data_IF_505266160413
#
_entry.id   IF_505266160413
#
_cell.length_a   1.000
_cell.length_b   1.000
_cell.length_c   1.000
_cell.angle_alpha   90.00
_cell.angle_beta   90.00
_cell.angle_gamma   90.00
#
_symmetry.space_group_name_H-M   'P 1'
#
loop_
_entity.id
_entity.type
_entity.pdbx_description
1 polymer ?
#
# COMPACT_ATOMS: atom_id res chain seq x y z
N UNK A 1 -3.26 -2.41 -25.40
CA UNK A 1 -4.88 -3.28 -24.89
C UNK A 1 -5.38 -2.97 -23.98
N UNK A 2 -6.37 -3.58 -23.28
CA UNK A 2 -6.78 -3.24 -21.48
C UNK A 2 -6.76 -4.83 -21.32
N UNK A 3 -6.50 -4.99 -20.09
CA UNK A 3 -6.66 -6.20 -19.18
C UNK A 3 -8.61 -6.07 -18.68
N UNK A 4 -9.28 -7.25 -18.41
CA UNK A 4 -10.36 -7.04 -17.90
C UNK A 4 -10.42 -8.91 -17.38
N UNK A 5 -10.26 -8.34 -15.75
CA UNK A 5 -10.44 -10.04 -15.06
C UNK A 5 -11.59 -9.75 -14.21
N UNK A 6 -12.53 -10.75 -14.98
CA UNK A 6 -14.27 -11.15 -13.84
C UNK A 6 -14.42 -12.63 -13.36
N UNK A 7 -14.95 -12.70 -12.57
CA UNK A 7 -15.42 -13.99 -11.92
C UNK A 7 -14.78 -14.45 -10.83
N UNK A 8 -15.15 -15.13 -10.10
CA UNK A 8 -14.58 -15.09 -8.69
C UNK A 8 -13.49 -15.96 -8.74
N UNK A 9 -12.56 -16.54 -9.36
CA UNK A 9 -11.54 -17.08 -9.42
C UNK A 9 -9.87 -15.99 -9.28
N UNK A 10 -8.99 -16.64 -9.27
CA UNK A 10 -7.95 -16.19 -9.57
C UNK A 10 -6.92 -16.36 -10.77
N UNK A 11 -6.61 -14.69 -11.64
CA UNK A 11 -5.88 -14.70 -12.57
C UNK A 11 -4.26 -14.97 -12.32
N UNK A 12 -3.37 -15.17 -12.79
CA UNK A 12 -1.89 -15.09 -12.47
C UNK A 12 -1.56 -13.89 -13.17
N UNK A 13 -1.03 -12.97 -13.70
CA UNK A 13 0.13 -12.25 -14.82
C UNK A 13 1.12 -12.70 -14.48
N UNK A 14 2.30 -13.17 -15.84
CA UNK A 14 3.30 -13.07 -15.45
C UNK A 14 4.05 -12.49 -16.72
N UNK A 15 5.62 -11.99 -16.21
CA UNK A 15 6.38 -11.16 -16.97
C UNK A 15 5.65 -9.75 -17.19
N UNK A 16 6.30 -8.85 -17.39
CA UNK A 16 6.30 -7.54 -18.05
C UNK A 16 5.09 -7.24 -19.39
N UNK A 17 4.04 -6.66 -18.73
CA UNK A 17 3.07 -6.16 -20.23
C UNK A 17 3.19 -4.80 -20.67
N UNK A 18 2.99 -4.87 -22.03
CA UNK A 18 3.39 -3.21 -22.43
C UNK A 18 1.85 -2.86 -22.98
N UNK A 19 0.40 -3.30 -22.07
CA UNK A 19 -0.68 -2.46 -22.52
C UNK A 19 -0.73 -1.81 -21.66
N UNK A 20 -1.58 -0.84 -22.26
CA UNK A 20 -1.77 0.95 -22.05
C UNK A 20 -3.22 1.06 -21.45
N UNK A 21 -4.20 0.45 -22.11
CA UNK A 21 -5.53 0.74 -22.10
C UNK A 21 -6.28 0.59 -20.80
N UNK A 22 -5.55 0.54 -20.01
CA UNK A 22 -6.00 -0.20 -18.32
C UNK A 22 -5.95 -1.20 -17.71
N UNK A 23 -6.81 -2.08 -16.43
CA UNK A 23 -6.24 -2.89 -16.10
C UNK A 23 -8.23 -2.68 -15.24
N UNK A 24 -8.82 -3.42 -15.61
CA UNK A 24 -10.21 -3.70 -14.61
C UNK A 24 -10.77 -5.03 -14.26
N UNK A 25 -10.69 -5.02 -12.94
CA UNK A 25 -10.58 -6.28 -12.03
C UNK A 25 -12.22 -6.15 -11.51
N UNK A 26 -13.31 -7.08 -11.83
CA UNK A 26 -14.79 -6.93 -11.57
C UNK A 26 -15.21 -7.61 -10.51
N UNK A 27 -14.17 -8.98 -10.00
CA UNK A 27 -13.97 -9.57 -9.02
C UNK A 27 -13.06 -10.35 -8.90
N UNK A 28 -13.08 -11.58 -8.29
CA UNK A 28 -12.18 -12.70 -7.71
C UNK A 28 -10.48 -11.62 -7.54
N UNK A 29 -9.68 -12.50 -7.57
CA UNK A 29 -8.11 -11.95 -7.60
C UNK A 29 -7.77 -12.08 -8.65
N UNK A 30 -6.95 -11.09 -8.81
CA UNK A 30 -5.80 -10.87 -10.11
C UNK A 30 -4.48 -10.67 -8.98
N UNK A 31 -3.51 -11.70 -9.25
CA UNK A 31 -2.14 -11.61 -9.30
C UNK A 31 -0.99 -10.92 -10.31
N UNK A 32 -0.27 -10.20 -9.58
CA UNK A 32 1.42 -9.94 -10.42
C UNK A 32 2.42 -10.33 -9.16
N UNK A 33 3.10 -10.54 -9.76
CA UNK A 33 4.39 -11.37 -8.86
C UNK A 33 4.88 -9.89 -8.79
N UNK A 34 5.27 -8.87 -9.74
CA UNK A 34 6.10 -7.85 -10.37
C UNK A 34 5.07 -6.70 -11.11
N UNK A 35 4.56 -5.45 -10.22
CA UNK A 35 4.20 -4.44 -11.15
C UNK A 35 4.03 -4.22 -12.09
N UNK A 36 5.16 -4.34 -13.35
CA UNK A 36 5.51 -4.09 -14.79
C UNK A 36 4.45 -5.02 -15.44
N UNK A 37 4.08 -6.20 -14.74
CA UNK A 37 2.65 -7.09 -15.44
C UNK A 37 1.46 -6.02 -15.48
N UNK A 38 1.27 -5.28 -14.73
CA UNK A 38 -0.26 -4.38 -15.12
C UNK A 38 -0.56 -3.64 -16.12
N UNK A 39 0.86 -3.79 -16.75
CA UNK A 39 0.91 -2.02 -17.75
C UNK A 39 0.99 -0.88 -17.27
N UNK A 40 1.02 -0.10 -17.84
CA UNK A 40 0.90 0.90 -17.50
C UNK A 40 -0.57 2.36 -17.63
N UNK A 41 -1.78 1.50 -18.09
CA UNK A 41 -2.78 2.23 -18.08
C UNK A 41 -3.41 2.25 -16.07
N UNK A 42 -4.30 2.42 -16.09
CA UNK A 42 -5.35 3.26 -14.71
C UNK A 42 -5.50 1.32 -14.44
N UNK A 43 -6.02 1.38 -12.64
CA UNK A 43 -6.60 0.31 -12.47
C UNK A 43 -8.06 0.41 -11.52
N UNK A 44 -8.92 -0.07 -12.50
CA UNK A 44 -10.75 -0.36 -12.06
C UNK A 44 -10.61 -1.39 -10.98
N UNK A 45 -10.59 -1.57 -9.76
CA UNK A 45 -10.34 -2.68 -8.88
C UNK A 45 -11.63 -2.61 -7.66
N UNK A 46 -12.69 -3.88 -8.36
CA UNK A 46 -13.73 -4.14 -7.28
C UNK A 46 -13.43 -5.08 -6.42
N UNK A 47 -12.21 -5.99 -7.06
CA UNK A 47 -12.00 -7.39 -6.22
C UNK A 47 -10.78 -7.19 -5.24
N UNK A 48 -10.02 -8.36 -5.64
CA UNK A 48 -8.94 -8.31 -4.50
C UNK A 48 -7.49 -7.99 -5.91
N UNK A 49 -6.32 -7.22 -5.53
CA UNK A 49 -5.22 -7.38 -6.20
C UNK A 49 -4.03 -7.75 -5.68
N UNK A 50 -3.73 -8.70 -5.64
CA UNK A 50 -1.89 -9.08 -5.61
C UNK A 50 -1.06 -8.31 -6.24
N UNK A 51 0.13 -7.99 -5.45
CA UNK A 51 1.09 -7.27 -5.68
C UNK A 51 2.34 -7.72 -5.30
N UNK A 52 3.68 -8.45 -5.78
CA UNK A 52 4.60 -8.68 -5.17
C UNK A 52 5.47 -8.05 -4.76
N UNK A 53 6.06 -6.89 -5.62
CA UNK A 53 6.94 -6.39 -5.98
C UNK A 53 7.07 -4.93 -6.98
N UNK A 54 8.09 -4.06 -7.23
CA UNK A 54 8.09 -3.39 -8.27
C UNK A 54 7.45 -2.01 -7.90
N UNK A 55 7.55 -1.12 -8.86
CA UNK A 55 6.76 0.41 -8.81
C UNK A 55 5.43 0.48 -9.36
N UNK A 56 4.25 0.61 -8.76
CA UNK A 56 2.52 0.57 -8.82
C UNK A 56 2.76 1.92 -9.46
N UNK A 57 3.01 2.16 -10.21
CA UNK A 57 2.84 3.66 -11.20
C UNK A 57 1.16 3.87 -11.62
N UNK A 58 1.02 3.02 -11.75
CA UNK A 58 -0.51 3.31 -11.96
C UNK A 58 -1.80 3.89 -11.35
N UNK A 59 -2.87 4.46 -11.74
CA UNK A 59 -3.61 4.96 -10.51
C UNK A 59 -4.73 3.93 -10.20
N UNK A 60 -4.50 3.40 -9.17
CA UNK A 60 -5.51 2.51 -8.25
C UNK A 60 -6.68 2.61 -7.85
N UNK A 61 -7.96 2.72 -8.55
CA UNK A 61 -9.51 3.02 -7.87
C UNK A 61 -10.09 2.13 -7.73
N UNK A 62 -11.43 2.19 -7.05
CA UNK A 62 -12.28 1.07 -6.76
C UNK A 62 -12.14 0.89 -5.36
N UNK A 63 -13.28 0.05 -5.26
CA UNK A 63 -13.88 -0.61 -4.10
C UNK A 63 -12.86 -1.64 -3.64
N UNK A 64 -12.77 -2.26 -3.99
CA UNK A 64 -11.46 -3.68 -4.32
C UNK A 64 -9.92 -3.57 -3.15
N UNK A 65 -9.55 -4.29 -2.51
CA UNK A 65 -8.46 -4.34 -1.98
C UNK A 65 -7.14 -4.72 -2.79
N UNK A 66 -6.28 -3.82 -2.05
CA UNK A 66 -4.50 -3.92 -2.24
C UNK A 66 -3.79 -5.02 -1.23
N UNK A 67 -3.31 -6.06 -1.91
CA UNK A 67 -2.02 -7.24 -1.47
C UNK A 67 -0.83 -7.09 -1.66
N UNK A 68 -0.37 -6.58 -0.61
CA UNK A 68 1.37 -6.82 -0.88
C UNK A 68 1.24 -8.01 -0.53
N UNK A 69 2.22 -8.84 -1.28
CA UNK A 69 3.32 -10.28 -1.19
C UNK A 69 4.51 -10.09 -1.28
N UNK A 70 4.72 -11.54 -1.24
CA UNK A 70 6.19 -11.66 -1.71
C UNK A 70 7.06 -11.10 -0.66
N UNK A 71 8.14 -10.87 -0.48
CA UNK A 71 9.57 -10.35 0.04
C UNK A 71 9.66 -9.38 0.03
N UNK A 72 9.83 -8.93 -1.17
CA UNK A 72 10.70 -7.47 -1.60
C UNK A 72 9.30 -6.12 -1.45
N UNK A 73 10.03 -5.05 -1.94
CA UNK A 73 9.47 -3.79 -1.54
C UNK A 73 8.27 -3.50 -3.12
N UNK A 74 7.32 -3.18 -2.76
CA UNK A 74 6.48 -2.34 -3.68
C UNK A 74 6.10 -0.74 -3.24
N UNK A 75 6.41 -0.25 -4.45
CA UNK A 75 5.93 1.40 -4.11
C UNK A 75 4.76 1.48 -4.98
N UNK A 76 4.01 2.85 -4.41
CA UNK A 76 3.23 2.93 -4.77
C UNK A 76 3.32 4.49 -4.78
N UNK A 77 3.30 4.81 -6.49
CA UNK A 77 3.84 6.30 -6.51
C UNK A 77 2.06 6.56 -7.63
N UNK A 78 1.07 5.85 -7.62
CA UNK A 78 0.09 6.91 -8.64
C UNK A 78 -0.25 7.42 -7.42
N UNK A 79 -2.06 8.27 -8.58
CA UNK A 79 -2.27 8.66 -7.70
C UNK A 79 -3.77 8.11 -7.09
N UNK A 80 -3.70 7.38 -6.12
CA UNK A 80 -4.46 5.76 -5.85
C UNK A 80 -5.37 6.65 -5.07
N UNK A 81 -7.02 6.00 -5.63
CA UNK A 81 -8.12 6.42 -4.70
C UNK A 81 -8.88 5.41 -4.31
N UNK A 82 -8.47 4.52 -4.29
CA UNK A 82 -9.13 2.68 -3.95
C UNK A 82 -9.43 2.94 -2.23
N UNK A 83 -10.52 2.07 -2.10
CA UNK A 83 -11.83 2.69 -0.64
C UNK A 83 -11.65 1.41 -0.02
N UNK A 84 -10.63 0.02 -0.25
CA UNK A 84 -10.79 -1.35 0.03
C UNK A 84 -9.77 -1.09 0.65
N UNK A 85 -9.70 -1.92 1.43
CA UNK A 85 -8.48 -2.22 2.68
C UNK A 85 -6.63 -2.42 1.73
N UNK A 86 -5.82 -2.40 2.74
CA UNK A 86 -4.62 -2.38 1.83
C UNK A 86 -4.09 -3.98 3.05
N UNK A 87 -3.49 -5.25 2.47
CA UNK A 87 -2.75 -5.61 3.19
C UNK A 87 -1.71 -6.06 3.13
N UNK A 88 -0.40 -5.50 3.84
CA UNK A 88 1.07 -6.00 3.80
C UNK A 88 1.00 -7.57 4.30
N UNK A 89 1.06 -8.63 3.38
CA UNK A 89 1.63 -9.42 3.89
C UNK A 89 3.25 -10.26 4.29
N UNK A 90 4.11 -9.00 3.74
CA UNK A 90 5.03 -9.71 4.19
C UNK A 90 6.30 -8.48 3.21
N UNK A 91 7.06 -8.35 3.20
CA UNK A 91 8.03 -7.87 2.59
C UNK A 91 7.84 -5.95 3.15
N UNK A 92 8.42 -5.10 2.01
CA UNK A 92 7.99 -3.71 2.37
C UNK A 92 6.95 -2.67 1.41
N UNK A 93 5.99 -2.13 1.75
CA UNK A 93 5.30 -1.41 1.33
C UNK A 93 5.51 -0.13 0.96
N UNK A 94 6.11 0.94 0.09
CA UNK A 94 6.61 1.98 0.29
C UNK A 94 5.87 3.01 -0.54
N UNK A 95 5.13 4.15 0.32
CA UNK A 95 4.50 4.88 -0.33
C UNK A 95 5.43 6.58 0.14
N UNK A 96 5.48 7.87 -0.96
CA UNK A 96 6.22 8.53 -0.52
C UNK A 96 5.21 9.61 0.31
N UNK A 97 3.71 9.54 0.00
CA UNK A 97 2.79 10.37 0.04
C UNK A 97 2.04 9.13 1.11
N UNK A 98 1.01 9.77 1.91
CA UNK A 98 0.45 9.02 2.71
C UNK A 98 -0.94 8.49 1.82
N UNK A 99 -1.58 9.72 0.98
CA UNK A 99 -2.51 9.59 0.40
C UNK A 99 -2.23 8.77 -1.04
N UNK A 100 -1.51 8.14 -1.13
CA UNK A 100 -1.19 6.86 -2.05
C UNK A 100 -1.34 5.69 -1.51
N UNK A 101 -2.23 5.63 -0.16
CA UNK A 101 -2.40 3.89 -0.08
C UNK A 101 -4.15 4.26 0.13
N UNK A 102 -4.81 4.96 -0.60
CA UNK A 102 -6.04 5.03 -0.45
C UNK A 102 -7.22 5.37 1.10
N UNK A 103 -8.23 4.65 1.14
CA UNK A 103 -8.91 5.09 2.15
C UNK A 103 -8.95 4.72 3.32
N UNK A 104 -8.93 3.25 2.17
CA UNK A 104 -9.15 1.83 3.62
C UNK A 104 -7.89 1.83 4.78
N UNK A 105 -8.88 0.98 5.76
CA UNK A 105 -7.52 -0.07 6.45
C UNK A 105 -6.04 -0.71 6.17
N UNK A 106 -5.46 -0.53 6.85
CA UNK A 106 -4.16 -1.22 6.52
C UNK A 106 -3.91 -2.32 7.85
N UNK A 107 -3.54 -3.24 6.82
CA UNK A 107 -3.32 -4.61 8.22
C UNK A 107 -2.05 -4.50 7.14
N UNK A 108 -1.11 -4.58 8.41
CA UNK A 108 0.25 -4.57 8.13
C UNK A 108 0.97 -5.72 9.30
N UNK A 109 1.64 -6.95 8.50
CA UNK A 109 2.44 -7.66 8.81
C UNK A 109 3.74 -8.09 8.49
N UNK A 110 4.16 -6.29 7.37
CA UNK A 110 5.46 -6.32 6.94
C UNK A 110 6.26 -5.22 7.48
N UNK A 111 6.70 -4.65 6.46
CA UNK A 111 6.86 -2.87 6.24
C UNK A 111 6.02 -2.21 5.61
N UNK A 112 5.78 -1.41 6.21
CA UNK A 112 5.34 0.08 6.06
C UNK A 112 5.85 1.46 6.26
N UNK A 113 6.81 1.62 5.20
CA UNK A 113 7.44 3.31 4.93
C UNK A 113 6.49 4.44 3.82
N UNK A 114 5.79 5.31 4.95
CA UNK A 114 6.11 6.52 4.39
C UNK A 114 6.85 8.01 4.33
N UNK A 115 6.67 8.65 3.70
CA UNK A 115 7.42 9.58 3.17
C UNK A 115 6.54 10.78 3.90
N UNK A 116 5.48 11.31 3.68
CA UNK A 116 4.95 12.64 4.30
C UNK A 116 3.31 12.21 3.94
N UNK A 117 2.81 13.39 4.44
CA UNK A 117 1.39 13.58 4.33
C UNK A 117 0.16 13.23 5.74
N UNK A 118 -0.80 13.18 5.72
CA UNK A 118 -1.88 12.58 6.46
C UNK A 118 -2.48 11.13 6.69
N UNK A 119 -2.02 10.19 7.59
CA UNK A 119 -2.44 8.69 7.44
C UNK A 119 -3.27 8.89 8.37
N UNK A 120 -4.89 9.11 7.69
CA UNK A 120 -6.12 8.35 8.08
C UNK A 120 -6.18 7.27 8.82
N UNK A 121 -5.95 6.70 7.67
CA UNK A 121 -6.15 4.83 7.56
C UNK A 121 -6.01 4.18 9.44
N UNK A 122 -6.72 3.36 9.57
CA UNK A 122 -6.39 2.38 10.78
C UNK A 122 -5.36 1.56 10.48
N UNK A 123 -3.85 1.47 11.06
CA UNK A 123 -2.87 0.82 10.39
C UNK A 123 -2.86 -0.51 11.59
N UNK A 124 -2.86 -1.84 11.77
CA UNK A 124 -2.90 -2.90 12.30
C UNK A 124 -2.60 -3.76 12.19
N UNK A 125 -2.27 -4.65 12.84
CA UNK A 125 -0.89 -5.66 12.81
C UNK A 125 0.35 -5.99 13.71
N UNK A 126 1.39 -6.87 12.71
CA UNK A 126 2.35 -6.93 13.94
C UNK A 126 3.38 -6.41 12.96
N UNK A 127 3.24 -5.88 11.59
CA UNK A 127 4.54 -4.97 11.54
C UNK A 127 4.59 -3.68 11.74
N UNK A 128 6.14 -3.16 11.45
CA UNK A 128 6.43 -1.97 11.87
C UNK A 128 5.94 -0.74 10.66
N UNK A 129 5.86 0.34 11.14
CA UNK A 129 6.07 1.40 10.47
C UNK A 129 7.31 2.40 10.36
N UNK A 130 7.68 2.78 9.49
CA UNK A 130 8.95 3.91 9.25
C UNK A 130 8.83 5.16 8.57
N UNK A 131 8.48 5.97 8.95
CA UNK A 131 8.68 7.56 8.92
C UNK A 131 10.16 7.61 8.02
N UNK A 132 9.79 8.13 6.39
CA UNK A 132 10.78 8.11 5.57
C UNK A 132 10.87 9.87 5.45
N UNK A 133 11.49 10.29 4.60
CA UNK A 133 11.51 11.64 3.69
C UNK A 133 11.61 12.45 5.03
N UNK A 134 12.54 13.76 4.58
CA UNK A 134 12.46 15.04 5.56
C UNK A 134 11.16 15.76 5.55
N UNK A 135 9.86 15.75 5.24
CA UNK A 135 8.46 16.10 5.76
C UNK A 135 8.08 15.59 6.59
N UNK A 136 6.62 15.97 6.97
CA UNK A 136 6.01 15.78 8.19
C UNK A 136 5.00 14.79 7.73
N UNK A 137 4.96 13.45 8.78
CA UNK A 137 3.95 12.59 8.48
C UNK A 137 3.20 12.72 10.06
N UNK A 138 1.68 13.06 9.89
CA UNK A 138 0.73 13.00 10.71
C UNK A 138 -0.13 11.74 10.42
N UNK A 139 0.11 10.85 11.35
CA UNK A 139 -0.90 10.21 12.14
C UNK A 139 -1.73 10.04 12.77
N UNK A 140 -3.05 10.61 11.91
CA UNK A 140 -4.35 10.77 12.22
C UNK A 140 -5.54 9.83 12.68
N UNK A 141 -5.39 8.21 12.34
CA UNK A 141 -5.86 6.92 12.46
C UNK A 141 -6.27 6.12 13.46
N UNK A 142 -6.93 5.35 14.31
CA UNK A 142 -7.21 5.01 15.32
C UNK A 142 -6.38 3.29 15.24
N UNK A 143 -5.19 3.62 15.61
CA UNK A 143 -4.03 2.56 15.64
C UNK A 143 -3.60 1.38 16.38
N UNK A 144 -3.79 -0.01 15.87
CA UNK A 144 -3.27 -0.48 17.16
C UNK A 144 -2.25 -1.88 17.01
N UNK A 145 -1.61 -1.29 15.48
CA UNK A 145 -0.13 -1.82 15.32
C UNK A 145 0.73 -2.43 16.81
N UNK A 146 1.38 -3.46 16.87
CA UNK A 146 2.06 -4.01 17.50
C UNK A 146 3.86 -3.95 17.24
N UNK A 147 3.78 -3.57 15.59
CA UNK A 147 5.65 -3.54 15.35
C UNK A 147 5.85 -2.10 15.72
N UNK A 148 7.11 -1.79 15.81
CA UNK A 148 7.80 -0.44 16.44
C UNK A 148 7.58 0.43 15.24
N UNK A 149 8.09 1.46 15.22
CA UNK A 149 8.04 2.65 14.74
C UNK A 149 9.40 3.34 14.72
N UNK A 150 9.69 3.35 13.69
CA UNK A 150 11.03 3.93 13.37
C UNK A 150 10.54 4.87 12.71
N UNK A 151 11.36 6.40 12.87
CA UNK A 151 11.17 7.82 12.78
C UNK A 151 12.77 7.47 11.74
N UNK A 152 13.09 7.85 10.52
CA UNK A 152 14.58 7.68 10.10
C UNK A 152 14.88 9.08 9.45
N UNK A 153 13.77 10.28 9.24
CA UNK A 153 14.10 11.06 9.00
C UNK A 153 12.85 11.72 8.93
N UNK A 154 13.06 13.30 9.04
CA UNK A 154 12.00 14.08 9.43
C UNK A 154 11.23 14.17 10.16
N UNK A 155 9.95 14.51 10.52
CA UNK A 155 8.89 14.56 11.69
C UNK A 155 7.76 14.01 11.46
N UNK A 156 7.70 12.72 12.78
CA UNK A 156 6.02 11.98 13.10
C UNK A 156 5.28 12.91 13.95
N UNK A 157 3.91 13.38 13.69
CA UNK A 157 2.98 14.08 14.17
C UNK A 157 1.99 12.96 14.49
N UNK A 158 1.91 12.57 16.39
CA UNK A 158 0.40 11.73 16.33
C UNK A 158 -0.37 12.59 16.50
N UNK A 159 -1.59 12.82 15.48
CA UNK A 159 -2.91 13.67 15.50
C UNK A 159 -4.18 12.79 16.80
N UNK A 160 -4.00 11.88 16.78
CA UNK A 160 -5.19 11.28 17.87
C UNK A 160 -4.30 10.30 19.32
N UNK A 161 -5.32 10.37 19.95
CA UNK A 161 -5.00 9.42 21.24
C UNK A 161 -4.90 8.31 20.57
N UNK A 162 -4.92 7.59 19.95
CA UNK A 162 -3.54 6.10 19.72
C UNK A 162 -3.40 6.45 17.84
N UNK A 163 -2.96 7.40 18.30
CA UNK A 163 -2.25 7.43 16.87
C UNK A 163 -0.93 6.48 16.65
N UNK A 164 -0.65 6.26 17.39
CA UNK A 164 0.68 5.52 17.56
C UNK A 164 0.03 4.03 18.43
N UNK A 165 1.01 2.96 17.56
CA UNK A 165 1.00 1.35 17.83
C UNK A 165 1.34 1.13 19.35
N UNK A 166 1.52 -0.03 19.16
CA UNK A 166 1.98 -0.51 21.04
C UNK A 166 3.20 -0.90 21.25
N UNK A 167 4.12 -0.69 19.98
CA UNK A 167 5.45 -1.64 19.90
C UNK A 167 6.54 -0.50 19.84
N UNK A 168 7.58 -0.39 20.51
CA UNK A 168 9.05 0.54 20.68
C UNK A 168 9.02 1.77 19.21
N UNK A 169 9.07 2.77 20.11
CA UNK A 169 9.52 3.76 18.89
C UNK A 169 11.16 4.38 19.19
N UNK A 170 11.58 4.25 17.72
CA UNK A 170 13.43 4.37 17.51
C UNK A 170 13.66 5.73 16.66
N UNK A 171 13.65 6.70 17.28
CA UNK A 171 14.01 8.10 16.51
C UNK A 171 15.19 8.21 16.33
N UNK A 172 15.97 7.35 15.04
CA UNK A 172 17.56 7.03 14.85
C UNK A 172 17.50 8.35 14.09
N UNK A 173 16.58 8.65 12.99
CA UNK A 173 16.82 9.96 12.20
C UNK A 173 17.71 11.21 12.82
N UNK A 174 18.89 11.35 12.58
CA UNK A 174 19.69 12.76 12.70
C UNK A 174 19.86 13.52 11.67
#
# INVERSE_FOLDING_TARGET
GSLVKTGTGELTLSGGNDYSGGTTITGGTLTADHADSLGSGDIDNSGVLKVGEGDLENTLSGSGSLVKTGTGELTLSGDNTYSGGTTITGGTLTADHADSLGSGDIDNSGVLKVGEGELKNTLSGSGSLVKTGTGELTLSGDNTYSGGTTISDGTLIAASVNALGSGDIDNSGV
#
